data_IF_842613349999
#
_entry.id   IF_842613349999
#
_cell.length_a   1.000
_cell.length_b   1.000
_cell.length_c   1.000
_cell.angle_alpha   90.00
_cell.angle_beta   90.00
_cell.angle_gamma   90.00
#
_symmetry.space_group_name_H-M   'P 1'
#
loop_
_entity.id
_entity.type
_entity.pdbx_description
1 polymer ?
#
# COMPACT_ATOMS: atom_id res chain seq x y z
N UNK A 1 -19.03 -91.35 -21.00
CA UNK A 1 -17.63 -92.43 -20.64
C UNK A 1 -16.74 -91.06 -20.39
N UNK A 2 -15.71 -90.81 -19.12
CA UNK A 2 -15.02 -90.80 -19.26
C UNK A 2 -14.17 -89.13 -19.58
N UNK A 3 -14.66 -88.11 -18.21
CA UNK A 3 -14.13 -86.89 -18.31
C UNK A 3 -12.49 -86.79 -18.05
N UNK A 4 -12.20 -85.87 -18.30
CA UNK A 4 -9.93 -85.33 -17.71
C UNK A 4 -11.08 -84.20 -17.67
N UNK A 5 -10.69 -83.79 -16.21
CA UNK A 5 -10.23 -81.95 -15.79
C UNK A 5 -9.25 -81.36 -16.05
N UNK A 6 -8.75 -80.59 -16.98
CA UNK A 6 -7.64 -79.74 -17.09
C UNK A 6 -7.99 -78.46 -16.23
N UNK A 7 -6.54 -78.41 -14.98
CA UNK A 7 -6.79 -77.72 -14.00
C UNK A 7 -5.79 -76.45 -14.65
N UNK A 8 -6.66 -75.50 -15.26
CA UNK A 8 -5.55 -73.96 -15.75
C UNK A 8 -5.52 -73.48 -14.45
N UNK A 9 -3.95 -73.20 -14.30
CA UNK A 9 -3.56 -71.95 -13.48
C UNK A 9 -3.68 -70.56 -13.81
N UNK A 10 -4.16 -70.31 -12.90
CA UNK A 10 -4.30 -68.54 -13.84
C UNK A 10 -3.41 -67.82 -13.06
N UNK A 11 -2.40 -67.67 -13.27
CA UNK A 11 -1.51 -66.30 -12.75
C UNK A 11 -1.68 -65.09 -13.49
N UNK A 12 -2.18 -64.60 -11.63
CA UNK A 12 -2.59 -62.99 -11.98
C UNK A 12 -1.33 -62.19 -11.96
N UNK A 13 -0.98 -61.52 -12.96
CA UNK A 13 -0.12 -60.44 -12.74
C UNK A 13 -0.53 -59.09 -12.85
N UNK A 14 -0.08 -58.78 -11.56
CA UNK A 14 -0.53 -57.72 -10.96
C UNK A 14 0.52 -56.35 -11.75
N UNK A 15 0.42 -55.98 -12.98
CA UNK A 15 0.67 -54.68 -13.38
C UNK A 15 0.39 -53.28 -11.78
N UNK A 16 1.56 -53.05 -11.86
CA UNK A 16 1.83 -51.80 -10.95
C UNK A 16 1.75 -50.89 -11.74
N UNK A 17 0.34 -50.40 -11.98
CA UNK A 17 0.40 -48.81 -13.14
C UNK A 17 1.06 -47.94 -11.66
N UNK A 18 2.36 -47.20 -12.00
CA UNK A 18 3.14 -46.65 -11.47
C UNK A 18 2.15 -45.04 -12.19
N UNK A 19 1.08 -44.34 -11.62
CA UNK A 19 0.71 -43.26 -12.41
C UNK A 19 1.71 -42.18 -11.87
N UNK A 20 2.64 -41.63 -13.06
CA UNK A 20 3.45 -40.51 -13.01
C UNK A 20 2.63 -39.51 -12.68
N UNK A 21 2.49 -39.03 -11.67
CA UNK A 21 1.52 -37.64 -11.77
C UNK A 21 2.24 -36.64 -12.09
N UNK A 22 2.00 -35.58 -13.38
CA UNK A 22 3.13 -34.64 -13.73
C UNK A 22 3.38 -33.76 -12.81
N UNK A 23 4.56 -33.57 -11.51
CA UNK A 23 4.77 -32.61 -10.94
C UNK A 23 4.61 -31.31 -11.30
N UNK A 24 3.61 -31.21 -11.12
CA UNK A 24 3.39 -29.39 -11.93
C UNK A 24 4.54 -28.45 -11.21
N UNK A 25 5.45 -28.34 -12.09
CA UNK A 25 6.45 -27.29 -12.40
C UNK A 25 5.58 -26.29 -12.14
N UNK A 26 5.73 -25.35 -10.89
CA UNK A 26 5.08 -23.95 -10.56
C UNK A 26 6.56 -23.29 -11.29
N UNK A 27 5.77 -23.19 -12.64
CA UNK A 27 6.48 -22.31 -13.43
C UNK A 27 6.93 -20.73 -12.43
N UNK A 28 8.14 -20.50 -11.64
CA UNK A 28 8.59 -19.59 -11.37
C UNK A 28 8.36 -18.01 -12.83
N UNK A 29 7.37 -17.65 -12.37
CA UNK A 29 7.28 -16.73 -13.41
C UNK A 29 7.76 -15.40 -13.01
N UNK A 30 9.15 -15.46 -14.32
CA UNK A 30 10.05 -14.63 -13.91
C UNK A 30 9.51 -13.24 -13.64
N UNK A 31 9.96 -12.44 -12.60
CA UNK A 31 9.44 -11.66 -11.89
C UNK A 31 9.87 -10.01 -12.96
N UNK A 32 8.66 -9.88 -13.09
CA UNK A 32 8.79 -8.23 -14.45
C UNK A 32 9.69 -7.72 -13.87
N UNK A 33 10.80 -7.00 -14.55
CA UNK A 33 12.01 -6.41 -14.32
C UNK A 33 11.46 -4.68 -14.38
N UNK A 34 10.71 -4.55 -13.28
CA UNK A 34 9.96 -3.55 -12.25
C UNK A 34 11.29 -2.48 -12.47
N UNK A 35 10.85 -1.33 -12.62
CA UNK A 35 11.95 -0.02 -12.31
C UNK A 35 12.61 -0.22 -10.74
N UNK A 36 13.73 0.46 -10.17
CA UNK A 36 14.24 0.30 -8.80
C UNK A 36 13.55 0.95 -8.05
N UNK A 37 13.37 1.15 -7.10
CA UNK A 37 12.51 2.11 -6.46
C UNK A 37 12.84 3.74 -6.63
N UNK A 38 14.19 4.67 -6.50
CA UNK A 38 14.64 5.36 -7.27
C UNK A 38 14.18 5.86 -8.71
N UNK A 39 14.50 4.98 -9.27
CA UNK A 39 13.56 5.70 -10.84
C UNK A 39 12.18 5.60 -11.07
N UNK A 40 11.38 4.52 -10.00
CA UNK A 40 9.71 4.98 -9.72
C UNK A 40 9.79 6.15 -8.93
N UNK A 41 10.42 6.54 -7.91
CA UNK A 41 10.22 7.85 -7.27
C UNK A 41 10.54 9.19 -8.04
N UNK A 42 11.62 8.84 -9.35
CA UNK A 42 11.88 9.85 -10.23
C UNK A 42 10.48 9.73 -11.07
N UNK A 43 9.96 8.73 -11.94
CA UNK A 43 8.72 8.88 -12.48
C UNK A 43 8.11 9.38 -12.06
N UNK A 44 7.59 9.35 -10.72
CA UNK A 44 6.19 9.99 -9.96
C UNK A 44 6.59 11.47 -9.55
N UNK A 45 7.85 12.23 -9.44
CA UNK A 45 8.01 13.48 -9.71
C UNK A 45 7.96 13.66 -11.13
N UNK A 46 8.60 13.08 -12.54
CA UNK A 46 8.33 14.08 -13.30
C UNK A 46 7.00 14.01 -14.08
N UNK A 47 5.78 12.93 -13.42
CA UNK A 47 4.50 12.52 -13.55
C UNK A 47 3.83 13.95 -12.92
N UNK A 48 4.00 14.33 -11.59
CA UNK A 48 3.38 15.34 -10.93
C UNK A 48 4.37 16.62 -11.45
N UNK A 49 5.53 16.56 -12.21
CA UNK A 49 5.52 18.30 -12.76
C UNK A 49 4.78 17.76 -13.79
N UNK A 50 5.26 17.13 -14.87
CA UNK A 50 3.64 17.68 -16.01
C UNK A 50 2.43 17.93 -15.60
N UNK A 51 1.74 16.69 -14.50
CA UNK A 51 0.00 17.64 -13.89
C UNK A 51 0.59 18.94 -13.98
N UNK A 52 1.23 19.70 -12.94
CA UNK A 52 1.40 20.81 -12.77
C UNK A 52 1.64 21.89 -13.68
N UNK A 53 2.16 21.65 -14.87
CA UNK A 53 2.76 22.33 -15.67
C UNK A 53 1.16 22.08 -17.13
N UNK A 54 0.47 21.61 -16.63
CA UNK A 54 -0.45 21.62 -18.05
C UNK A 54 -0.23 20.85 -19.07
N UNK A 55 0.61 19.54 -18.76
CA UNK A 55 1.47 19.14 -20.35
C UNK A 55 1.47 17.36 -19.47
N UNK A 56 0.18 17.00 -19.05
CA UNK A 56 0.06 15.62 -18.82
C UNK A 56 -0.01 14.90 -20.49
N UNK A 57 0.65 13.90 -20.40
CA UNK A 57 0.45 12.45 -21.82
C UNK A 57 -0.32 11.65 -21.29
N UNK A 58 -0.99 11.55 -20.57
CA UNK A 58 -1.98 10.19 -20.12
C UNK A 58 -1.71 8.91 -20.71
N UNK A 59 -0.45 8.47 -20.48
CA UNK A 59 0.14 7.08 -20.37
C UNK A 59 -0.98 5.78 -20.29
N UNK A 60 -0.96 5.00 -21.25
CA UNK A 60 -1.64 3.92 -20.82
C UNK A 60 -3.05 3.55 -20.49
N UNK A 61 -3.93 4.75 -21.00
CA UNK A 61 -5.25 5.01 -21.14
C UNK A 61 -6.00 4.26 -22.39
N UNK A 62 -4.82 3.52 -23.14
CA UNK A 62 -5.48 3.34 -24.11
C UNK A 62 -6.50 1.96 -24.24
N UNK A 63 -7.67 2.13 -25.61
CA UNK A 63 -8.30 0.56 -25.61
C UNK A 63 -6.91 -0.34 -25.63
N UNK A 64 -5.79 -0.49 -26.50
CA UNK A 64 -4.70 -1.89 -25.94
C UNK A 64 -4.44 -1.93 -25.00
N UNK A 65 -4.30 -0.88 -23.48
CA UNK A 65 -4.36 -1.13 -22.21
C UNK A 65 -5.21 -1.85 -21.97
N UNK A 66 -6.52 -1.61 -21.82
CA UNK A 66 -7.91 -1.82 -21.26
C UNK A 66 -7.34 -3.76 -21.95
N UNK A 67 -7.53 -4.10 -22.56
CA UNK A 67 -7.39 -5.71 -23.41
C UNK A 67 -5.77 -5.89 -22.90
N UNK A 68 -5.28 -5.47 -22.50
CA UNK A 68 -3.78 -5.81 -22.20
C UNK A 68 -4.54 -6.18 -20.24
N UNK A 69 -4.98 -5.19 -19.11
CA UNK A 69 -5.47 -5.21 -18.09
C UNK A 69 -6.62 -6.50 -17.78
N UNK A 70 -7.32 -6.88 -18.98
CA UNK A 70 -8.40 -7.82 -18.75
C UNK A 70 -7.30 -9.30 -18.97
N UNK A 71 -6.31 -9.51 -19.56
CA UNK A 71 -5.75 -10.29 -19.65
C UNK A 71 -4.61 -10.84 -18.86
N UNK A 72 -3.56 -9.75 -18.36
CA UNK A 72 -2.65 -9.83 -17.73
C UNK A 72 -2.61 -9.63 -15.99
N UNK A 73 -1.65 -10.09 -15.19
CA UNK A 73 -1.91 -10.01 -13.73
C UNK A 73 -0.92 -8.28 -13.60
N UNK A 74 -1.62 -7.29 -12.85
CA UNK A 74 -1.69 -6.13 -12.07
C UNK A 74 0.02 -6.21 -11.53
N UNK A 75 0.57 -7.27 -11.48
CA UNK A 75 1.79 -7.94 -10.47
C UNK A 75 3.08 -7.30 -11.78
N UNK A 76 3.10 -7.39 -12.90
CA UNK A 76 3.55 -7.24 -13.94
C UNK A 76 3.94 -6.04 -14.42
N UNK A 77 2.86 -4.68 -13.78
CA UNK A 77 2.79 -3.73 -14.23
C UNK A 77 2.97 -2.25 -13.18
N UNK A 78 2.53 -3.13 -12.16
CA UNK A 78 2.16 -1.69 -11.01
C UNK A 78 3.68 -1.47 -10.21
N UNK A 79 4.14 -0.29 -10.82
CA UNK A 79 5.11 0.23 -10.06
C UNK A 79 5.40 0.72 -8.51
N UNK A 80 4.12 1.36 -8.31
CA UNK A 80 4.33 2.00 -6.69
C UNK A 80 2.85 1.56 -6.44
N UNK A 81 2.61 1.48 -4.72
CA UNK A 81 1.36 1.75 -3.86
C UNK A 81 1.59 2.88 -3.64
N UNK A 82 0.01 3.90 -3.53
CA UNK A 82 -0.35 4.70 -2.52
C UNK A 82 -1.47 4.96 -1.82
N UNK A 83 -0.69 5.29 -0.56
CA UNK A 83 -1.98 5.45 0.33
C UNK A 83 -2.45 6.84 0.33
N UNK A 84 -3.45 7.08 0.43
CA UNK A 84 -4.22 8.65 0.33
C UNK A 84 -5.64 8.57 0.93
N UNK A 85 -5.61 10.25 1.05
CA UNK A 85 -7.52 10.60 1.33
C UNK A 85 -8.63 10.32 0.12
N UNK A 86 -9.30 9.84 0.72
CA UNK A 86 -10.62 9.38 0.10
C UNK A 86 -11.44 11.21 -0.84
N UNK A 87 -10.36 11.97 -0.33
CA UNK A 87 -10.76 13.35 -0.73
C UNK A 87 -11.03 13.17 -2.22
N UNK A 88 -11.84 13.84 -2.67
CA UNK A 88 -12.18 13.84 -4.45
C UNK A 88 -10.70 15.22 -5.34
N UNK A 89 -10.35 15.64 -4.39
CA UNK A 89 -9.60 16.83 -5.15
C UNK A 89 -8.03 15.59 -5.39
N UNK A 90 -8.14 14.70 -5.10
CA UNK A 90 -6.89 13.71 -5.02
C UNK A 90 -6.80 12.61 -5.63
N UNK A 91 -6.78 12.69 -7.00
CA UNK A 91 -6.88 11.50 -7.87
C UNK A 91 -5.70 11.20 -8.47
N UNK A 92 -5.20 10.09 -7.74
CA UNK A 92 -3.71 9.51 -7.73
C UNK A 92 -3.10 9.26 -9.21
N UNK A 93 -3.98 8.68 -10.11
CA UNK A 93 -3.55 8.90 -11.32
C UNK A 93 -2.76 10.05 -12.03
N UNK A 94 -4.07 10.68 -12.17
CA UNK A 94 -3.79 12.43 -12.93
C UNK A 94 -2.61 13.07 -12.29
N UNK A 95 -2.39 13.36 -10.88
CA UNK A 95 -1.61 13.81 -9.52
C UNK A 95 -0.26 13.52 -10.44
N UNK A 96 -0.49 11.91 -10.80
CA UNK A 96 1.37 11.29 -10.85
C UNK A 96 1.58 11.54 -12.92
N UNK A 97 0.56 11.49 -13.85
CA UNK A 97 0.53 11.50 -14.96
C UNK A 97 0.43 9.89 -15.15
N UNK A 98 -0.31 9.22 -14.37
CA UNK A 98 0.11 7.78 -14.53
C UNK A 98 -0.99 7.32 -15.59
N UNK A 99 -1.05 5.92 -15.56
CA UNK A 99 -2.27 5.35 -16.52
C UNK A 99 -2.82 4.00 -15.70
N UNK A 100 -3.36 3.05 -16.39
CA UNK A 100 -4.27 1.68 -15.78
C UNK A 100 -2.93 0.76 -15.65
N UNK A 101 -3.08 0.16 -14.79
CA UNK A 101 -2.27 -0.91 -14.07
C UNK A 101 -0.80 -0.19 -13.07
N UNK A 102 -1.00 1.31 -13.39
CA UNK A 102 0.72 1.70 -13.36
C UNK A 102 0.71 1.99 -11.72
N UNK A 103 -0.46 2.12 -10.89
CA UNK A 103 -0.61 2.55 -9.50
C UNK A 103 -1.37 1.89 -8.95
N UNK A 104 -1.30 1.23 -7.58
CA UNK A 104 -1.34 0.48 -6.41
C UNK A 104 -2.36 1.66 -5.67
N UNK A 105 -3.40 1.58 -5.84
CA UNK A 105 -4.42 2.69 -5.01
C UNK A 105 -5.02 2.41 -3.67
N UNK A 106 -4.74 2.72 -2.29
CA UNK A 106 -5.14 2.88 -1.21
C UNK A 106 -5.83 4.12 -0.91
N UNK A 107 -7.49 4.05 -0.49
CA UNK A 107 -7.94 5.36 0.06
C UNK A 107 -9.01 5.17 1.18
N UNK A 108 -8.61 6.08 1.88
CA UNK A 108 -9.34 6.10 3.01
C UNK A 108 -9.13 7.54 3.64
N UNK A 109 -10.40 8.12 4.07
CA UNK A 109 -10.37 9.67 4.65
C UNK A 109 -9.48 9.85 5.57
N UNK A 110 -8.39 11.09 5.32
CA UNK A 110 -7.47 11.28 6.22
C UNK A 110 -5.61 9.84 5.92
N UNK A 111 -6.26 9.43 5.42
CA UNK A 111 -4.52 8.69 4.86
C UNK A 111 -4.03 7.73 6.00
N UNK A 112 -5.18 7.45 6.99
CA UNK A 112 -5.38 6.50 7.70
C UNK A 112 -4.48 5.31 7.74
N UNK A 113 -3.82 4.66 8.48
CA UNK A 113 -3.11 3.14 8.55
C UNK A 113 -3.62 2.11 9.37
N UNK A 114 -5.01 1.98 9.41
CA UNK A 114 -5.16 0.56 10.39
C UNK A 114 -5.54 -0.72 9.50
N UNK A 115 -6.39 -1.63 9.99
CA UNK A 115 -6.23 -2.91 9.51
C UNK A 115 -6.02 -3.01 7.85
N UNK A 116 -7.22 -2.76 7.44
CA UNK A 116 -7.52 -2.77 6.34
C UNK A 116 -6.93 -2.40 5.07
N UNK A 117 -6.37 -0.91 5.57
CA UNK A 117 -5.34 -0.52 4.79
C UNK A 117 -4.04 -0.89 4.58
N UNK A 118 -3.32 -1.48 6.11
CA UNK A 118 -2.38 -1.95 6.66
C UNK A 118 -2.41 -3.60 5.22
N UNK A 119 -3.51 -4.09 5.64
CA UNK A 119 -3.44 -5.00 4.99
C UNK A 119 -3.64 -4.74 2.92
N UNK A 120 -3.80 -3.72 2.89
CA UNK A 120 -3.96 -3.54 1.10
C UNK A 120 -2.48 -2.99 1.05
N UNK A 121 -1.90 -2.50 1.98
CA UNK A 121 -0.45 -2.18 1.39
C UNK A 121 0.30 -3.05 1.42
N UNK A 122 0.34 -4.46 2.51
CA UNK A 122 0.60 -5.51 2.16
C UNK A 122 0.72 -6.21 1.23
N UNK A 123 -0.80 -6.43 0.46
CA UNK A 123 -1.01 -6.99 -0.89
C UNK A 123 -0.18 -6.26 -2.19
N UNK A 124 -0.21 -4.99 -2.00
CA UNK A 124 0.62 -4.33 -2.53
C UNK A 124 1.93 -4.53 -2.52
N UNK A 125 2.52 -4.09 -1.40
CA UNK A 125 3.95 -4.48 -1.42
C UNK A 125 4.44 -6.34 -1.70
N UNK A 126 3.86 -7.13 -1.32
CA UNK A 126 4.28 -8.42 -0.97
C UNK A 126 4.01 -9.29 -2.31
N UNK A 127 2.64 -8.96 -2.64
CA UNK A 127 1.86 -9.72 -3.94
C UNK A 127 2.09 -8.98 -5.29
N UNK A 128 1.68 -7.88 -5.26
CA UNK A 128 1.88 -6.84 -6.90
C UNK A 128 3.54 -6.37 -6.85
N UNK A 129 4.30 -7.08 -5.84
CA UNK A 129 5.39 -6.63 -5.63
C UNK A 129 5.71 -5.07 -6.13
N UNK A 130 4.94 -3.79 -5.29
CA UNK A 130 5.44 -2.58 -6.01
C UNK A 130 6.59 -2.37 -5.61
N UNK A 131 7.79 -1.26 -6.04
CA UNK A 131 8.69 -1.28 -5.48
C UNK A 131 8.85 0.13 -4.46
N UNK A 132 7.74 0.90 -4.46
CA UNK A 132 7.40 2.04 -3.81
C UNK A 132 5.96 2.19 -3.08
N UNK A 133 6.26 2.47 -1.75
CA UNK A 133 5.06 2.63 -1.61
C UNK A 133 5.08 4.47 -0.62
N UNK A 134 4.20 4.92 -1.59
CA UNK A 134 3.98 6.46 -1.04
C UNK A 134 2.89 6.62 -0.20
N UNK A 135 3.23 7.31 1.37
CA UNK A 135 1.91 7.60 2.22
C UNK A 135 1.99 9.33 1.96
N UNK A 136 0.79 9.62 1.04
CA UNK A 136 0.17 10.81 0.28
C UNK A 136 -0.51 11.74 1.21
N UNK A 137 -0.27 12.41 2.44
CA UNK A 137 -1.14 13.57 2.61
C UNK A 137 -1.88 14.67 1.91
N UNK A 138 -2.53 15.13 2.05
CA UNK A 138 -3.01 16.62 1.06
C UNK A 138 -3.42 17.83 2.18
N UNK A 139 -3.31 19.22 1.61
CA UNK A 139 -3.65 20.42 2.48
C UNK A 139 -5.27 20.29 2.38
N UNK A 140 -5.74 21.01 3.35
CA UNK A 140 -7.14 21.17 3.42
C UNK A 140 -7.91 20.04 3.63
N UNK A 141 -7.17 19.01 4.42
CA UNK A 141 -8.03 17.85 4.73
C UNK A 141 -9.08 17.84 5.90
N UNK A 142 -10.11 17.26 5.46
CA UNK A 142 -11.13 17.58 6.16
C UNK A 142 -11.10 16.84 7.75
N UNK A 143 -10.76 15.43 7.43
CA UNK A 143 -10.35 14.54 8.70
C UNK A 143 -9.93 14.94 9.97
N UNK A 144 -8.49 15.45 8.94
CA UNK A 144 -7.35 16.45 10.22
C UNK A 144 -8.43 17.57 10.45
N UNK A 145 -8.56 18.25 9.91
CA UNK A 145 -9.13 19.44 10.40
C UNK A 145 -10.44 19.44 11.56
N UNK A 146 -11.09 18.49 11.16
CA UNK A 146 -12.04 17.71 12.34
C UNK A 146 -11.84 17.44 13.48
N UNK A 147 -10.88 16.37 13.56
CA UNK A 147 -9.87 15.97 14.56
C UNK A 147 -9.10 17.05 15.30
N UNK A 148 -8.27 17.88 14.73
CA UNK A 148 -8.09 19.43 15.76
C UNK A 148 -8.89 20.35 15.89
N UNK A 149 -10.03 20.41 15.15
CA UNK A 149 -11.04 21.00 16.04
C UNK A 149 -11.79 20.13 17.26
N UNK A 150 -11.56 19.31 17.02
CA UNK A 150 -12.41 18.55 18.21
C UNK A 150 -11.49 18.90 19.38
N UNK A 151 -9.97 18.33 19.30
CA UNK A 151 -8.97 18.45 20.33
C UNK A 151 -8.79 20.12 20.85
N UNK A 152 -9.58 21.07 20.21
CA UNK A 152 -9.47 22.37 20.85
C UNK A 152 -10.83 22.45 21.44
N UNK A 153 -11.43 21.62 21.73
CA UNK A 153 -12.92 21.71 22.53
C UNK A 153 -13.93 22.31 21.65
N UNK A 154 -14.00 22.33 20.14
CA UNK A 154 -14.91 22.72 19.24
C UNK A 154 -15.09 21.72 18.37
N UNK A 155 -15.61 20.51 18.40
CA UNK A 155 -15.93 19.40 17.99
C UNK A 155 -17.43 19.55 18.12
N UNK A 156 -18.06 18.66 16.55
CA UNK A 156 -19.52 18.40 16.74
C UNK A 156 -19.92 16.66 17.05
N UNK A 157 -20.66 16.59 16.87
CA UNK A 157 -21.41 15.09 17.21
C UNK A 157 -21.03 14.95 15.52
N UNK A 158 -21.06 13.37 15.42
CA UNK A 158 -19.81 12.44 14.39
C UNK A 158 -20.80 11.54 14.46
N UNK A 159 -21.34 10.90 13.12
CA UNK A 159 -22.16 9.59 12.97
C UNK A 159 -21.64 8.46 13.38
N UNK A 160 -21.92 7.60 13.77
CA UNK A 160 -21.70 6.76 14.40
C UNK A 160 -20.19 5.74 14.23
N UNK A 161 -19.54 5.48 12.70
CA UNK A 161 -18.34 5.02 12.04
C UNK A 161 -17.15 6.16 12.00
N UNK A 162 -17.72 7.01 12.21
CA UNK A 162 -16.47 8.29 11.98
C UNK A 162 -15.86 8.10 13.24
N UNK A 163 -16.11 8.25 14.46
CA UNK A 163 -15.13 8.21 15.51
C UNK A 163 -13.73 7.39 15.59
N UNK A 164 -14.10 6.16 14.84
CA UNK A 164 -13.12 4.72 15.10
C UNK A 164 -11.73 4.97 13.95
N UNK A 165 -12.75 6.07 12.92
CA UNK A 165 -11.77 6.14 11.57
C UNK A 165 -10.73 7.54 11.96
N UNK A 166 -11.65 8.50 12.96
CA UNK A 166 -10.77 9.70 12.91
C UNK A 166 -9.48 9.67 14.49
N UNK A 167 -9.89 8.50 15.22
CA UNK A 167 -9.21 8.48 16.58
C UNK A 167 -7.80 8.26 16.40
N UNK A 168 -7.84 7.36 15.05
CA UNK A 168 -6.19 6.85 14.38
C UNK A 168 -5.33 8.34 13.80
N UNK A 169 -6.24 9.63 13.89
CA UNK A 169 -5.64 11.14 13.61
C UNK A 169 -5.34 11.61 14.99
N UNK A 170 -5.89 11.75 15.96
CA UNK A 170 -5.74 12.33 16.99
C UNK A 170 -3.88 12.09 17.53
N UNK A 171 -3.53 10.99 17.13
CA UNK A 171 -2.13 11.22 17.85
C UNK A 171 -1.11 12.42 17.31
N UNK A 172 -1.71 12.11 16.29
CA UNK A 172 -0.59 13.65 14.83
C UNK A 172 -0.73 14.50 15.07
N UNK A 173 -2.39 14.98 15.35
CA UNK A 173 -2.63 16.27 16.08
C UNK A 173 -2.02 16.50 16.94
N UNK A 174 -2.47 15.93 18.18
CA UNK A 174 -1.68 15.92 19.91
C UNK A 174 0.11 16.21 19.18
N UNK A 175 0.75 15.20 18.43
CA UNK A 175 2.40 15.94 18.19
C UNK A 175 2.44 16.95 17.67
N UNK A 176 1.94 17.47 16.61
CA UNK A 176 1.90 18.69 15.80
C UNK A 176 1.67 19.76 16.96
N UNK A 177 0.75 19.75 18.11
CA UNK A 177 0.34 20.85 18.88
C UNK A 177 1.39 20.93 20.22
N UNK A 178 2.20 19.97 19.96
CA UNK A 178 3.88 20.00 21.22
C UNK A 178 4.70 20.07 20.66
N UNK A 179 5.18 19.99 19.32
CA UNK A 179 6.28 20.46 18.53
C UNK A 179 5.56 21.96 18.13
N UNK A 180 4.71 22.53 18.04
CA UNK A 180 4.47 23.95 17.93
C UNK A 180 3.54 25.16 18.85
N UNK A 181 3.87 25.08 20.25
CA UNK A 181 3.29 25.27 21.28
C UNK A 181 3.02 26.66 21.14
N UNK A 182 3.58 27.72 20.34
CA UNK A 182 3.15 28.93 20.39
C UNK A 182 2.21 29.07 18.94
N UNK A 183 1.72 28.01 17.93
CA UNK A 183 0.60 27.65 16.92
C UNK A 183 -0.85 28.13 17.70
N UNK A 184 -1.49 28.45 17.19
CA UNK A 184 -2.77 28.60 17.68
C UNK A 184 -4.16 28.59 16.35
N UNK A 185 -5.29 27.87 17.16
CA UNK A 185 -6.39 27.96 16.14
C UNK A 185 -5.76 26.87 15.04
N UNK A 186 -6.58 27.11 13.76
CA UNK A 186 -6.81 26.45 12.80
C UNK A 186 -5.04 26.15 12.19
N UNK A 187 -4.69 27.79 12.33
CA UNK A 187 -2.92 27.38 11.53
C UNK A 187 -2.04 26.44 12.24
N UNK A 188 -2.64 25.58 13.03
CA UNK A 188 -2.09 24.21 13.02
C UNK A 188 -2.40 23.17 13.08
N UNK A 189 -3.11 23.08 11.68
CA UNK A 189 -4.41 22.08 10.49
C UNK A 189 -2.69 22.11 9.81
N UNK A 190 -1.79 22.43 9.02
CA UNK A 190 -0.59 21.77 7.79
C UNK A 190 0.23 21.05 8.49
N UNK A 191 0.51 21.38 9.79
CA UNK A 191 1.83 20.64 10.81
C UNK A 191 1.05 19.63 11.04
N UNK A 192 -0.55 19.52 11.56
CA UNK A 192 -1.32 18.19 12.07
C UNK A 192 -1.91 17.21 10.61
N UNK A 193 -1.61 17.77 9.05
CA UNK A 193 -1.47 16.97 8.18
C UNK A 193 -0.43 16.02 8.02
N UNK A 194 0.76 16.82 8.43
CA UNK A 194 2.19 16.15 7.80
C UNK A 194 2.59 15.54 8.80
N UNK A 195 2.58 15.65 10.07
CA UNK A 195 2.44 14.81 11.14
C UNK A 195 1.55 13.86 11.54
N UNK A 196 0.23 13.44 10.31
CA UNK A 196 -0.72 12.24 10.00
C UNK A 196 -0.03 11.92 8.79
N UNK A 197 0.90 12.13 7.79
CA UNK A 197 1.42 11.21 7.02
C UNK A 197 2.21 10.36 8.00
N UNK A 198 3.01 10.98 9.06
CA UNK A 198 4.37 10.16 9.83
C UNK A 198 3.78 9.43 10.51
N UNK A 199 2.26 9.55 11.33
CA UNK A 199 1.74 8.48 12.34
C UNK A 199 0.79 7.39 11.17
N UNK A 200 0.37 7.75 9.60
CA UNK A 200 0.15 6.30 9.03
C UNK A 200 1.45 5.46 8.77
N UNK A 201 2.44 6.57 8.30
CA UNK A 201 3.99 5.36 8.46
C UNK A 201 4.06 4.63 9.83
N UNK A 202 3.62 5.18 10.71
CA UNK A 202 4.27 4.99 12.12
C UNK A 202 3.55 3.44 12.15
N UNK A 203 1.78 3.83 12.09
CA UNK A 203 0.90 2.44 12.52
C UNK A 203 1.25 1.55 11.56
N UNK A 204 1.65 1.67 9.79
CA UNK A 204 1.81 0.89 9.56
C UNK A 204 3.17 -0.17 9.65
N UNK A 205 4.09 0.19 10.12
CA UNK A 205 5.64 -0.47 10.85
C UNK A 205 5.20 -1.06 12.28
N UNK A 206 4.94 -0.54 13.06
CA UNK A 206 4.03 -0.82 14.18
C UNK A 206 3.33 -1.98 13.64
N UNK A 207 2.34 -2.36 12.93
CA UNK A 207 1.57 -3.15 12.72
C UNK A 207 1.65 -4.22 11.72
N UNK A 208 2.66 -4.28 10.71
CA UNK A 208 3.06 -4.96 9.37
C UNK A 208 4.91 -5.36 9.64
N UNK A 209 4.74 -6.73 10.11
CA UNK A 209 6.37 -7.15 10.28
C UNK A 209 6.79 -7.60 8.92
N UNK A 210 5.60 -8.05 7.81
CA UNK A 210 6.12 -7.81 6.39
C UNK A 210 6.08 -6.94 5.89
N UNK A 211 5.51 -5.67 6.02
CA UNK A 211 6.44 -4.51 5.45
C UNK A 211 7.62 -4.03 5.68
N UNK A 212 7.76 -4.05 7.21
CA UNK A 212 9.42 -4.20 7.72
C UNK A 212 10.24 -4.72 6.72
N UNK A 213 9.92 -5.64 6.89
CA UNK A 213 11.33 -6.76 6.29
C UNK A 213 11.27 -6.80 5.18
N UNK A 214 10.50 -6.37 4.25
CA UNK A 214 10.31 -5.80 2.71
C UNK A 214 11.18 -4.28 2.53
N UNK A 215 10.99 -4.02 3.14
CA UNK A 215 11.98 -2.07 3.46
C UNK A 215 13.30 -2.39 4.15
N UNK A 216 13.33 -3.49 4.86
CA UNK A 216 14.98 -3.72 5.27
C UNK A 216 15.56 -4.48 4.54
N UNK A 217 14.94 -5.47 3.70
CA UNK A 217 15.54 -5.90 2.11
C UNK A 217 15.85 -5.40 1.25
N UNK A 218 15.93 -3.67 1.24
CA UNK A 218 15.57 -2.72 0.02
C UNK A 218 14.71 -3.35 -0.83
N UNK A 219 14.00 -4.24 -0.99
CA UNK A 219 12.77 -4.70 -1.66
C UNK A 219 11.79 -3.41 -2.39
N UNK A 220 11.35 -2.72 -1.35
CA UNK A 220 10.22 -1.58 -1.63
C UNK A 220 11.09 -0.35 -0.42
N UNK A 221 10.96 0.99 -0.99
CA UNK A 221 11.48 2.28 -0.43
C UNK A 221 9.53 2.75 0.25
N UNK A 222 9.60 3.30 1.25
CA UNK A 222 8.37 3.85 2.07
C UNK A 222 8.79 5.25 1.95
N UNK A 223 7.89 6.20 1.25
CA UNK A 223 8.09 7.79 1.55
C UNK A 223 6.89 8.46 1.81
N UNK A 224 6.76 9.52 2.38
CA UNK A 224 6.22 10.98 2.68
C UNK A 224 5.86 11.85 2.01
N UNK A 225 4.87 11.80 1.89
CA UNK A 225 4.07 13.00 0.65
C UNK A 225 3.32 14.16 1.19
N UNK A 226 3.20 15.15 0.56
CA UNK A 226 2.29 16.38 0.62
C UNK A 226 1.82 16.57 -0.48
N UNK A 227 0.27 16.15 -1.07
CA UNK A 227 -0.20 17.12 -1.97
C UNK A 227 -0.75 18.33 -1.70
N UNK A 228 -0.60 19.71 -3.06
CA UNK A 228 -1.01 21.02 -2.66
C UNK A 228 -2.15 20.68 -3.39
N UNK A 229 -3.91 20.55 -2.98
CA UNK A 229 -4.72 20.73 -3.78
C UNK A 229 -5.13 21.89 -4.48
N UNK A 230 -4.36 23.05 -3.82
CA UNK A 230 -4.64 23.79 -4.66
C UNK A 230 -3.60 24.39 -5.79
N UNK A 231 -2.55 23.83 -5.82
CA UNK A 231 -1.63 24.16 -7.05
C UNK A 231 -0.84 23.11 -7.66
N UNK A 232 -1.20 21.87 -7.19
CA UNK A 232 -1.39 20.54 -7.49
C UNK A 232 -0.23 19.73 -7.80
N UNK A 233 0.77 20.80 -6.88
CA UNK A 233 1.98 20.44 -6.68
C UNK A 233 2.36 19.22 -5.10
N UNK A 234 3.44 17.86 -5.40
CA UNK A 234 3.92 17.18 -4.46
C UNK A 234 5.06 17.72 -3.89
N UNK A 235 4.97 17.91 -2.54
CA UNK A 235 6.13 18.31 -1.73
C UNK A 235 6.68 17.32 -1.24
N UNK A 236 7.68 16.40 -1.59
CA UNK A 236 8.13 15.18 -0.87
C UNK A 236 9.39 15.59 0.37
N UNK A 237 8.51 14.56 1.69
CA UNK A 237 9.05 15.18 2.72
C UNK A 237 10.45 14.08 3.05
N UNK A 238 10.88 14.44 4.40
CA UNK A 238 12.31 14.09 4.50
C UNK A 238 12.05 12.39 4.31
N UNK A 239 12.99 12.04 3.42
CA UNK A 239 13.29 10.09 3.09
C UNK A 239 13.99 9.87 5.11
N UNK A 240 14.63 10.51 5.83
CA UNK A 240 15.61 10.30 6.96
C UNK A 240 14.67 9.73 7.83
N UNK A 241 13.06 10.73 7.70
CA UNK A 241 11.82 10.35 8.95
C UNK A 241 11.88 8.89 8.86
N UNK A 242 11.64 8.47 7.93
CA UNK A 242 11.04 6.97 7.55
C UNK A 242 11.43 6.04 8.12
N UNK A 243 12.99 6.32 7.87
CA UNK A 243 14.10 5.29 8.96
C UNK A 243 14.16 5.42 10.15
N UNK A 244 13.77 6.93 10.76
CA UNK A 244 14.18 6.65 12.38
C UNK A 244 12.56 6.24 13.05
N UNK A 245 11.56 6.36 12.19
CA UNK A 245 10.05 5.60 12.71
C UNK A 245 10.71 4.58 12.29
N UNK A 246 10.81 3.78 11.25
CA UNK A 246 11.49 2.22 11.07
C UNK A 246 12.05 1.80 12.10
N UNK A 247 13.07 2.36 12.64
CA UNK A 247 14.28 2.10 13.95
C UNK A 247 13.36 2.33 15.25
N UNK A 248 12.70 3.17 15.34
CA UNK A 248 11.25 2.84 16.57
C UNK A 248 10.75 2.16 16.82
N UNK A 249 9.80 1.61 15.68
CA UNK A 249 8.99 0.68 15.69
C UNK A 249 9.98 -0.86 15.98
N UNK A 250 10.98 -1.12 14.83
CA UNK A 250 11.77 -2.24 15.48
C UNK A 250 12.19 -2.34 17.07
N UNK A 251 12.34 -1.22 17.59
CA UNK A 251 12.93 -1.34 18.74
C UNK A 251 11.71 -1.17 20.27
N UNK A 252 10.60 -0.91 19.68
CA UNK A 252 9.44 -1.19 20.35
C UNK A 252 8.91 -2.62 20.72
N UNK A 253 8.76 -2.98 22.13
CA UNK A 253 8.25 -4.41 22.46
C UNK A 253 6.98 -4.45 21.53
N UNK A 254 6.07 -4.05 21.60
CA UNK A 254 4.60 -3.69 21.48
C UNK A 254 4.24 -4.28 19.47
N UNK A 255 4.81 -3.79 19.25
CA UNK A 255 5.47 -4.17 17.67
C UNK A 255 4.64 -5.43 17.29
N UNK A 256 3.86 -5.65 15.79
CA UNK A 256 3.21 -6.89 15.08
C UNK A 256 5.12 -7.79 14.92
N UNK A 257 5.34 -8.97 15.91
CA UNK A 257 6.64 -9.99 15.20
C UNK A 257 6.28 -10.62 13.74
N UNK A 258 5.04 -11.38 13.87
CA UNK A 258 4.97 -12.57 12.95
C UNK A 258 4.47 -11.70 11.49
N UNK A 259 5.58 -11.86 10.59
CA UNK A 259 5.00 -11.43 8.98
C UNK A 259 3.77 -12.26 8.51
N UNK A 260 3.06 -13.38 9.03
CA UNK A 260 2.08 -14.25 8.49
C UNK A 260 0.91 -13.93 9.60
N UNK A 261 -0.05 -14.45 9.49
CA UNK A 261 -1.22 -14.22 9.91
C UNK A 261 -1.30 -15.87 10.55
N UNK A 262 -1.39 -15.97 12.13
CA UNK A 262 -1.89 -17.37 12.62
C UNK A 262 -2.90 -18.28 11.81
N UNK A 263 -2.77 -18.92 11.65
CA UNK A 263 -3.96 -20.02 10.77
C UNK A 263 -4.21 -19.44 9.56
N UNK A 264 -3.94 -20.68 8.77
CA UNK A 264 -3.74 -20.29 7.12
C UNK A 264 -5.65 -19.90 6.34
N UNK A 265 -5.65 -19.62 5.71
CA UNK A 265 -7.60 -19.72 4.77
C UNK A 265 -7.25 -20.23 3.96
#
# INVERSE_FOLDING_TARGET
MKNQIMKGLVTLCCVLALTLLPAISGATEKAANKPSPDEVIKMLKEGNQRFVEGKCIHPRIDAARMVQAGKEDQGNHAYATVITCSDSRVPVEFIFDSGIMDIFVVRVAGNVCDTDEIGSIEYGLAHVNTPVLVVLGHTQCGAVTAVTHAVHGKGHAMERNIPALVDNIEPAVRRAMEKHPDIKDDTIIPFAIEENVWQAVEDLFMASAATRNIVKEGKAKVVGAMYDVGTGKINWLPEEKVAEILAKAEANPKRAMNPMAEGGH
#
